data_IF_109537884167
#
_entry.id   IF_109537884167
#
_cell.length_a   1.000
_cell.length_b   1.000
_cell.length_c   1.000
_cell.angle_alpha   90.00
_cell.angle_beta   90.00
_cell.angle_gamma   90.00
#
_symmetry.space_group_name_H-M   'P 1'
#
loop_
_entity.id
_entity.type
_entity.pdbx_description
1 polymer ?
#
# COMPACT_ATOMS: atom_id res chain seq x y z
N UNK A 1 -14.00 7.29 26.82
CA UNK A 1 -13.58 7.57 25.90
C UNK A 1 -12.19 7.84 26.02
N UNK A 2 -10.77 7.53 25.84
CA UNK A 2 -9.56 7.91 25.47
C UNK A 2 -9.09 7.75 24.29
N UNK A 3 -8.44 8.56 23.42
CA UNK A 3 -8.14 8.60 22.03
C UNK A 3 -6.92 7.67 21.65
N UNK A 4 -7.19 7.02 20.38
CA UNK A 4 -6.35 6.11 20.02
C UNK A 4 -5.06 6.69 19.71
N UNK A 5 -3.75 6.19 20.49
CA UNK A 5 -2.90 6.94 20.56
C UNK A 5 -1.88 7.22 21.56
N UNK A 6 -2.36 6.71 22.68
CA UNK A 6 -1.40 6.32 23.95
C UNK A 6 -0.18 5.37 23.98
N UNK A 7 0.95 6.21 24.01
CA UNK A 7 2.11 5.07 24.34
C UNK A 7 1.83 4.81 26.04
N UNK A 8 2.30 3.61 26.85
CA UNK A 8 2.10 3.44 28.81
C UNK A 8 3.80 4.05 28.59
N UNK A 9 3.93 4.11 29.73
CA UNK A 9 5.48 4.67 30.45
C UNK A 9 6.18 3.56 30.49
N UNK A 10 6.44 2.48 29.61
CA UNK A 10 7.34 1.44 29.02
C UNK A 10 8.14 1.43 27.58
N UNK A 11 6.83 2.42 27.13
CA UNK A 11 6.84 2.60 25.67
C UNK A 11 6.29 1.24 24.47
N UNK A 12 5.54 0.64 25.61
CA UNK A 12 5.02 -0.79 24.52
C UNK A 12 3.18 -0.07 23.95
N UNK A 13 2.65 -0.91 22.96
CA UNK A 13 1.78 -0.46 22.72
C UNK A 13 0.63 -0.95 23.32
N UNK A 14 -0.58 -0.69 23.79
CA UNK A 14 -2.00 -0.94 24.90
C UNK A 14 -2.45 -2.01 23.56
N UNK A 15 -2.45 -2.92 23.65
CA UNK A 15 -3.77 -3.62 23.09
C UNK A 15 -5.16 -3.71 24.38
N UNK A 16 -6.01 -3.12 23.43
CA UNK A 16 -7.42 -3.53 23.75
C UNK A 16 -8.20 -4.62 23.28
N UNK A 17 -8.14 -5.47 24.45
CA UNK A 17 -9.15 -6.83 24.28
C UNK A 17 -10.54 -6.99 23.71
N UNK A 18 -10.62 -7.43 22.15
CA UNK A 18 -12.08 -7.23 21.68
C UNK A 18 -12.25 -8.61 22.79
N UNK A 19 -12.83 -8.51 23.25
CA UNK A 19 -14.27 -9.99 24.37
C UNK A 19 -14.57 -10.75 22.66
N UNK A 20 -14.33 -11.96 22.83
CA UNK A 20 -14.98 -13.26 22.23
C UNK A 20 -16.90 -13.02 22.19
N UNK A 21 -17.92 -12.71 22.21
CA UNK A 21 -18.94 -13.16 22.66
C UNK A 21 -20.21 -13.36 21.24
N UNK A 22 -20.28 -14.68 21.59
CA UNK A 22 -21.24 -15.34 20.40
C UNK A 22 -22.54 -15.16 20.53
N UNK A 23 -22.95 -14.91 18.92
CA UNK A 23 -24.22 -14.85 18.61
C UNK A 23 -24.80 -14.44 17.36
N UNK A 24 -25.42 -15.45 16.57
CA UNK A 24 -26.22 -15.26 15.64
C UNK A 24 -25.23 -15.42 14.20
N UNK A 25 -24.86 -15.76 13.33
CA UNK A 25 -24.11 -16.04 12.12
C UNK A 25 -25.57 -15.51 11.13
N UNK A 26 -25.59 -14.31 11.09
CA UNK A 26 -26.47 -13.81 10.07
C UNK A 26 -25.94 -13.42 8.84
N UNK A 27 -26.15 -14.37 8.02
CA UNK A 27 -25.33 -14.71 6.49
C UNK A 27 -25.94 -12.88 5.83
N UNK A 28 -24.61 -12.12 5.86
CA UNK A 28 -24.30 -11.07 5.07
C UNK A 28 -24.22 -11.57 3.68
N UNK A 29 -25.10 -11.56 3.05
CA UNK A 29 -24.76 -12.23 1.10
C UNK A 29 -24.23 -10.46 0.94
N UNK A 30 -22.89 -10.66 1.37
CA UNK A 30 -21.97 -9.46 0.70
C UNK A 30 -22.07 -9.97 -0.99
N UNK A 31 -23.07 -9.13 -1.80
CA UNK A 31 -23.25 -8.81 -3.14
C UNK A 31 -22.06 -8.43 -3.99
N UNK A 32 -21.16 -9.43 -3.94
CA UNK A 32 -19.98 -9.58 -4.72
C UNK A 32 -20.32 -9.04 -6.33
N UNK A 33 -20.77 -8.31 -6.87
CA UNK A 33 -20.72 -7.47 -8.01
C UNK A 33 -19.41 -7.72 -8.38
N UNK A 34 -18.42 -8.05 -9.34
CA UNK A 34 -17.65 -7.62 -10.54
C UNK A 34 -16.10 -7.44 -9.36
N UNK A 35 -16.18 -7.34 -8.12
CA UNK A 35 -14.63 -7.12 -8.01
C UNK A 35 -13.46 -7.45 -8.63
N UNK A 36 -13.05 -6.71 -9.40
CA UNK A 36 -11.86 -7.14 -10.27
C UNK A 36 -11.04 -8.38 -9.75
N UNK A 37 -10.58 -8.99 -9.77
CA UNK A 37 -9.86 -9.92 -9.33
C UNK A 37 -8.32 -9.60 -8.74
N UNK A 38 -7.94 -8.86 -9.75
CA UNK A 38 -6.71 -8.46 -9.49
C UNK A 38 -6.13 -7.41 -8.23
N UNK A 39 -7.04 -6.59 -7.98
CA UNK A 39 -7.23 -6.09 -6.33
C UNK A 39 -7.08 -7.15 -5.17
N UNK A 40 -7.36 -8.93 -5.67
CA UNK A 40 -7.20 -9.13 -4.62
C UNK A 40 -5.41 -10.21 -4.47
N UNK A 41 -5.27 -9.90 -5.92
CA UNK A 41 -3.94 -10.20 -6.14
C UNK A 41 -2.61 -9.37 -6.13
N UNK A 42 -3.20 -8.38 -6.21
CA UNK A 42 -1.88 -6.90 -5.90
C UNK A 42 -1.20 -6.83 -4.23
N UNK A 43 -0.04 -6.39 -4.30
CA UNK A 43 0.07 -5.83 -3.61
C UNK A 43 0.13 -4.50 -2.93
N UNK A 44 -0.30 -3.62 -2.01
CA UNK A 44 -0.56 -2.18 -2.08
C UNK A 44 1.02 -1.52 -2.14
N UNK A 45 1.63 -1.77 -1.90
CA UNK A 45 3.01 -1.35 -1.58
C UNK A 45 4.06 -0.95 -3.18
N UNK A 46 3.75 -2.23 -3.78
CA UNK A 46 4.51 -2.22 -5.16
C UNK A 46 3.44 -2.13 -6.61
N UNK A 47 2.39 -2.19 -6.29
CA UNK A 47 0.81 -2.25 -7.05
C UNK A 47 1.70 -2.96 -8.56
N UNK A 48 1.90 -4.13 -7.79
CA UNK A 48 2.24 -5.32 -8.77
C UNK A 48 1.75 -6.11 -8.08
N UNK A 49 1.06 -7.81 -9.11
CA UNK A 49 0.70 -8.88 -8.54
C UNK A 49 1.94 -9.70 -7.70
N UNK A 50 1.14 -9.87 -6.27
CA UNK A 50 2.03 -10.97 -5.70
C UNK A 50 2.96 -11.55 -5.44
N UNK A 51 4.35 -11.43 -5.30
CA UNK A 51 5.96 -11.63 -5.11
C UNK A 51 5.88 -12.68 -3.71
N UNK A 52 6.01 -13.95 -3.75
CA UNK A 52 6.13 -14.21 -2.38
C UNK A 52 5.20 -13.54 -1.40
N UNK A 53 3.84 -13.64 -1.49
CA UNK A 53 3.20 -13.13 -0.11
C UNK A 53 3.15 -13.00 0.97
N UNK A 54 3.46 -12.48 1.79
CA UNK A 54 3.52 -11.97 3.64
C UNK A 54 2.21 -11.91 4.33
N UNK A 55 1.62 -12.67 4.95
CA UNK A 55 0.46 -12.18 5.63
C UNK A 55 0.49 -11.42 7.20
N UNK A 56 0.25 -10.59 7.43
CA UNK A 56 0.08 -9.62 8.57
C UNK A 56 -0.69 -10.10 9.62
N UNK A 57 -0.75 -10.45 10.95
CA UNK A 57 -1.86 -10.21 11.68
C UNK A 57 -2.79 -9.66 11.88
N UNK A 58 -2.84 -9.06 11.24
CA UNK A 58 -3.72 -8.39 11.09
C UNK A 58 -4.49 -8.34 9.55
N UNK A 59 -4.25 -9.58 8.89
CA UNK A 59 -4.91 -10.33 7.72
C UNK A 59 -4.75 -9.35 6.30
N UNK A 60 -3.70 -7.98 6.61
CA UNK A 60 -3.03 -7.66 4.91
C UNK A 60 -2.11 -8.55 4.79
N UNK A 61 -1.75 -8.40 3.37
CA UNK A 61 -1.12 -9.19 2.48
C UNK A 61 -0.08 -8.49 1.71
N UNK A 62 1.20 -8.74 1.95
CA UNK A 62 2.63 -7.72 1.19
C UNK A 62 3.37 -8.92 -0.02
N UNK A 63 4.38 -8.24 -0.56
CA UNK A 63 5.63 -8.72 -1.47
C UNK A 63 6.06 -9.05 0.10
N UNK A 64 7.30 -10.05 -0.27
CA UNK A 64 8.28 -10.20 1.36
C UNK A 64 8.88 -9.06 1.14
N UNK A 65 9.73 -8.77 0.21
CA UNK A 65 10.78 -7.80 -0.09
C UNK A 65 10.23 -6.34 -0.44
N UNK A 66 8.83 -6.31 -0.35
CA UNK A 66 8.08 -5.06 -0.55
C UNK A 66 8.38 -4.61 1.48
N UNK A 67 7.59 -6.08 2.11
CA UNK A 67 7.76 -6.02 3.67
C UNK A 67 9.30 -5.49 4.10
N UNK A 68 10.10 -6.13 3.79
CA UNK A 68 11.27 -6.48 4.16
C UNK A 68 12.08 -4.69 4.08
N UNK A 69 11.67 -3.64 3.18
CA UNK A 69 12.11 -2.76 2.75
C UNK A 69 11.41 -1.55 3.44
N UNK A 70 10.61 -1.51 3.72
CA UNK A 70 9.78 -1.08 4.72
C UNK A 70 9.97 -1.52 6.73
N UNK A 71 9.97 -2.36 7.03
CA UNK A 71 10.56 -3.07 8.13
C UNK A 71 11.61 -2.98 9.03
N UNK A 72 11.90 -1.72 9.47
CA UNK A 72 13.19 -1.77 10.05
C UNK A 72 13.39 -1.70 11.18
N UNK A 73 12.56 -1.64 12.25
CA UNK A 73 12.50 -1.81 13.24
C UNK A 73 11.68 -3.27 13.92
N UNK A 74 11.78 -3.84 15.29
CA UNK A 74 11.30 -4.90 15.67
C UNK A 74 10.02 -4.62 15.40
N UNK A 75 9.03 -3.64 15.86
CA UNK A 75 7.76 -2.90 15.73
C UNK A 75 7.07 -1.94 14.52
N UNK A 76 6.73 -2.15 13.85
CA UNK A 76 5.98 -1.90 12.65
C UNK A 76 4.74 -1.78 12.40
N UNK A 77 4.32 -0.96 11.49
CA UNK A 77 2.80 -0.53 11.26
C UNK A 77 2.37 -0.95 10.23
N UNK A 78 1.30 -1.95 9.86
CA UNK A 78 0.42 -2.16 8.56
C UNK A 78 0.14 -0.72 7.75
N UNK A 79 1.09 -0.74 6.29
CA UNK A 79 0.51 0.20 5.56
C UNK A 79 -0.93 0.45 4.86
N UNK A 80 -1.49 -0.27 5.75
CA UNK A 80 -3.17 -0.11 5.08
C UNK A 80 -4.42 0.25 6.14
N UNK A 81 -4.20 -0.51 7.54
CA UNK A 81 -4.94 -0.84 8.48
C UNK A 81 -4.06 -0.05 9.49
N UNK A 82 -2.86 0.39 9.43
CA UNK A 82 -1.77 0.99 10.62
C UNK A 82 -1.42 -0.11 12.01
N UNK A 83 -2.27 -1.15 11.84
CA UNK A 83 -2.04 -1.88 12.90
C UNK A 83 -0.69 -2.40 13.38
N UNK A 84 -0.65 -2.14 14.62
CA UNK A 84 1.22 -2.45 15.05
C UNK A 84 1.26 -3.89 15.27
N UNK A 85 2.29 -4.12 14.59
CA UNK A 85 2.77 -6.04 14.63
C UNK A 85 4.08 -5.99 14.27
N UNK A 86 4.50 -6.60 15.65
CA UNK A 86 5.97 -7.33 15.88
C UNK A 86 6.24 -8.65 14.71
N UNK A 87 7.96 -8.09 14.15
CA UNK A 87 8.63 -8.51 13.57
C UNK A 87 8.94 -9.96 14.08
N UNK A 88 8.60 -11.44 13.64
CA UNK A 88 9.76 -12.35 14.44
C UNK A 88 11.17 -12.26 14.38
N UNK A 89 11.77 -12.69 15.37
CA UNK A 89 13.04 -13.03 15.58
C UNK A 89 13.69 -13.26 14.40
N UNK A 90 12.97 -14.15 13.45
CA UNK A 90 13.79 -14.63 12.32
C UNK A 90 13.44 -14.28 10.74
N UNK A 91 13.10 -12.75 11.28
CA UNK A 91 12.47 -11.77 10.10
C UNK A 91 11.09 -12.04 9.33
N UNK A 92 10.87 -11.29 8.63
CA UNK A 92 9.76 -11.03 7.94
C UNK A 92 9.61 -12.21 6.82
N UNK A 93 10.64 -12.72 6.71
CA UNK A 93 10.06 -14.43 6.02
C UNK A 93 9.44 -15.59 7.03
N UNK A 94 9.65 -15.11 8.28
CA UNK A 94 8.48 -16.24 9.01
C UNK A 94 7.26 -16.20 9.51
N UNK A 95 6.54 -14.92 8.98
CA UNK A 95 5.39 -14.74 8.87
C UNK A 95 4.82 -15.83 7.71
N UNK A 96 3.25 -15.56 7.91
CA UNK A 96 2.05 -16.77 7.68
C UNK A 96 1.79 -16.39 5.97
N UNK A 97 1.59 -17.40 5.41
CA UNK A 97 1.88 -16.95 3.13
C UNK A 97 0.52 -16.92 3.73
N UNK A 98 -0.43 -16.48 2.98
CA UNK A 98 -1.76 -16.55 2.46
C UNK A 98 -2.08 -17.57 1.50
N UNK A 99 -2.24 -18.95 1.93
CA UNK A 99 -2.51 -20.22 0.65
C UNK A 99 -3.50 -19.77 -0.19
N UNK A 100 -4.64 -18.68 -0.10
CA UNK A 100 -5.60 -18.30 -1.05
C UNK A 100 -5.54 -17.15 -1.91
N UNK A 101 -4.31 -16.60 -1.52
CA UNK A 101 -3.53 -15.73 -2.63
C UNK A 101 -3.13 -16.69 -3.27
N UNK A 102 -1.68 -17.21 -3.52
CA UNK A 102 -1.37 -18.51 -3.78
C UNK A 102 -2.47 -19.17 -4.79
N UNK A 103 -3.87 -20.27 -4.20
CA UNK A 103 -4.48 -20.70 -5.39
C UNK A 103 -5.08 -19.64 -5.94
N UNK A 104 -5.10 -18.01 -5.68
CA UNK A 104 -5.48 -17.31 -7.02
C UNK A 104 -4.82 -17.29 -8.00
N UNK A 105 -3.33 -16.87 -7.55
CA UNK A 105 -2.18 -16.33 -8.18
C UNK A 105 -2.34 -17.45 -9.43
N UNK A 106 -2.22 -18.88 -8.80
CA UNK A 106 -2.08 -20.61 -9.64
C UNK A 106 -3.55 -20.75 -10.66
N UNK A 107 -4.77 -20.06 -9.72
CA UNK A 107 -6.19 -20.70 -10.72
C UNK A 107 -6.39 -19.71 -11.98
N UNK A 108 -6.10 -18.49 -11.32
CA UNK A 108 -5.92 -17.30 -12.93
C UNK A 108 -4.80 -17.23 -12.91
N UNK A 109 -4.34 -18.06 -13.83
CA UNK A 109 -2.76 -18.04 -15.07
C UNK A 109 -2.27 -16.69 -14.90
N UNK A 110 -1.59 -16.02 -13.88
CA UNK A 110 -0.67 -14.63 -13.68
C UNK A 110 0.72 -15.15 -14.33
N UNK A 111 1.41 -16.55 -13.96
CA UNK A 111 2.26 -17.34 -13.97
C UNK A 111 3.08 -17.36 -15.44
N UNK A 112 2.48 -17.71 -16.58
CA UNK A 112 2.71 -17.84 -18.46
C UNK A 112 1.96 -17.24 -19.05
N UNK A 113 1.10 -16.04 -19.16
CA UNK A 113 0.39 -15.59 -20.40
C UNK A 113 0.17 -13.93 -20.78
N UNK A 114 1.15 -13.43 -19.80
CA UNK A 114 1.64 -12.32 -20.52
C UNK A 114 2.35 -12.45 -21.42
N UNK A 115 2.30 -12.05 -22.99
CA UNK A 115 3.63 -12.02 -24.04
C UNK A 115 4.89 -11.27 -23.14
N UNK A 116 5.39 -12.46 -23.10
CA UNK A 116 6.77 -11.81 -22.46
C UNK A 116 7.99 -11.35 -23.44
N UNK A 117 7.47 -10.28 -24.25
CA UNK A 117 8.02 -10.34 -25.53
C UNK A 117 9.90 -10.00 -24.94
N UNK A 118 10.49 -10.82 -25.58
CA UNK A 118 12.17 -10.56 -26.01
C UNK A 118 12.23 -9.30 -26.76
N UNK A 119 12.54 -8.46 -25.93
CA UNK A 119 12.48 -7.13 -26.77
C UNK A 119 13.81 -6.18 -26.43
N UNK A 120 13.67 -5.21 -27.25
CA UNK A 120 15.05 -4.07 -26.75
C UNK A 120 13.86 -3.28 -26.02
N UNK A 121 14.40 -2.73 -24.27
CA UNK A 121 13.90 -1.90 -23.43
C UNK A 121 13.98 -0.61 -24.18
N UNK A 122 13.06 -0.23 -23.97
CA UNK A 122 12.70 1.44 -24.75
C UNK A 122 13.84 2.19 -24.01
N UNK A 123 14.08 1.99 -23.07
CA UNK A 123 15.20 3.17 -21.98
C UNK A 123 16.52 2.68 -22.12
N UNK A 124 16.85 1.48 -21.69
CA UNK A 124 18.15 0.75 -21.43
C UNK A 124 18.66 0.42 -22.61
N UNK A 125 18.07 0.34 -24.42
CA UNK A 125 18.13 -0.53 -25.42
C UNK A 125 18.58 -1.78 -25.40
N UNK A 126 18.97 -2.73 -24.19
CA UNK A 126 19.09 -3.40 -24.52
C UNK A 126 18.00 -4.86 -24.24
N UNK A 127 18.30 -6.10 -25.06
CA UNK A 127 17.35 -6.85 -25.15
C UNK A 127 17.27 -8.02 -23.77
N UNK A 128 15.75 -7.76 -23.40
CA UNK A 128 15.09 -8.13 -22.31
C UNK A 128 14.19 -8.51 -22.06
N UNK A 129 13.61 -9.72 -21.26
CA UNK A 129 12.23 -9.36 -20.67
C UNK A 129 11.22 -8.25 -20.52
N UNK A 130 10.65 -7.74 -21.86
CA UNK A 130 9.65 -6.19 -21.46
C UNK A 130 8.10 -6.39 -21.12
N UNK A 131 7.98 -5.63 -20.37
CA UNK A 131 6.73 -5.03 -20.06
C UNK A 131 6.07 -4.20 -20.67
N UNK A 132 4.70 -4.03 -20.72
CA UNK A 132 4.35 -2.64 -20.88
C UNK A 132 3.92 -1.77 -19.92
N UNK A 133 4.67 -0.83 -19.47
CA UNK A 133 4.03 0.63 -19.17
C UNK A 133 2.93 1.18 -19.25
N UNK A 134 1.83 1.41 -18.50
CA UNK A 134 0.40 1.65 -18.52
C UNK A 134 0.88 3.05 -18.36
N UNK A 135 1.75 3.45 -17.75
CA UNK A 135 1.92 5.09 -17.87
C UNK A 135 2.10 5.79 -18.96
N UNK A 136 3.51 5.47 -19.24
CA UNK A 136 3.67 5.64 -20.95
C UNK A 136 3.96 4.69 -22.36
N UNK A 137 2.91 3.63 -22.11
CA UNK A 137 2.76 2.85 -22.97
C UNK A 137 4.04 2.19 -23.77
N UNK A 138 5.24 2.52 -23.09
CA UNK A 138 6.64 2.26 -23.35
C UNK A 138 7.11 1.07 -23.28
N UNK A 139 7.53 0.01 -23.88
CA UNK A 139 7.87 -1.45 -23.65
C UNK A 139 9.30 -1.43 -22.91
N UNK A 140 9.51 -1.73 -21.43
CA UNK A 140 10.31 -1.51 -20.45
C UNK A 140 11.19 -2.99 -19.93
N UNK A 141 12.06 -2.94 -19.23
CA UNK A 141 12.62 -4.29 -18.74
C UNK A 141 11.97 -4.25 -17.39
N UNK A 142 12.19 -4.91 -16.73
CA UNK A 142 12.05 -4.70 -15.16
C UNK A 142 13.43 -4.36 -14.52
N UNK A 143 14.09 -4.25 -14.85
CA UNK A 143 15.06 -2.98 -13.82
C UNK A 143 14.75 -1.57 -14.10
N UNK A 144 15.10 -1.04 -15.01
CA UNK A 144 14.37 0.00 -15.68
C UNK A 144 12.50 0.66 -15.59
N UNK A 145 11.96 -0.74 -15.13
CA UNK A 145 10.50 -0.39 -14.61
C UNK A 145 10.87 0.24 -13.33
N UNK A 146 11.75 -0.48 -12.59
CA UNK A 146 11.67 0.14 -10.91
C UNK A 146 12.52 1.85 -10.95
N UNK A 147 13.34 1.88 -11.70
CA UNK A 147 13.63 3.51 -11.75
C UNK A 147 12.76 4.56 -12.45
N UNK A 148 12.31 3.50 -13.73
CA UNK A 148 11.17 4.72 -14.00
C UNK A 148 9.69 5.51 -13.45
N UNK A 149 9.17 4.09 -12.57
CA UNK A 149 8.44 3.91 -11.61
C UNK A 149 8.78 5.22 -9.94
N UNK A 150 10.01 4.72 -10.04
CA UNK A 150 10.75 5.93 -8.90
C UNK A 150 10.43 7.43 -9.15
N UNK A 151 10.90 7.44 -10.24
CA UNK A 151 10.86 9.17 -10.76
C UNK A 151 9.37 9.76 -10.79
N UNK A 152 8.85 9.02 -11.60
CA UNK A 152 7.12 9.62 -11.24
C UNK A 152 6.48 9.35 -9.97
N UNK A 153 7.14 8.65 -9.41
CA UNK A 153 6.47 8.68 -7.71
C UNK A 153 7.02 10.08 -6.94
N UNK A 154 8.33 10.29 -7.59
CA UNK A 154 9.50 11.49 -6.94
C UNK A 154 7.80 12.48 -7.67
N UNK A 155 7.94 12.90 -8.50
CA UNK A 155 7.10 13.65 -9.38
C UNK A 155 5.60 14.09 -8.80
N UNK A 156 5.25 12.75 -8.66
CA UNK A 156 3.82 12.97 -8.04
C UNK A 156 3.10 13.35 -6.57
N UNK A 157 4.83 12.95 -6.07
CA UNK A 157 4.97 14.00 -4.32
C UNK A 157 4.87 15.01 -3.99
N UNK A 158 5.73 15.79 -5.28
CA UNK A 158 6.28 16.83 -5.26
C UNK A 158 5.33 18.00 -5.66
N UNK A 159 4.82 17.25 -6.87
CA UNK A 159 2.82 17.77 -6.83
C UNK A 159 2.36 18.19 -5.76
N UNK A 160 1.95 17.18 -5.28
CA UNK A 160 0.65 16.83 -4.25
C UNK A 160 1.54 17.62 -3.43
N UNK A 161 2.40 18.00 -2.96
CA UNK A 161 2.92 18.94 -1.78
C UNK A 161 2.91 20.37 -2.38
N UNK A 162 3.27 20.62 -3.53
CA UNK A 162 2.78 22.17 -4.20
C UNK A 162 1.45 22.48 -3.85
N UNK A 163 0.54 21.05 -4.20
CA UNK A 163 -1.02 21.91 -3.96
C UNK A 163 -1.30 21.83 -3.06
N UNK A 164 -0.96 20.99 -2.04
CA UNK A 164 -1.15 21.36 -0.50
C UNK A 164 -0.60 22.45 -0.09
N UNK A 165 0.35 23.19 -0.13
CA UNK A 165 1.46 24.06 0.55
C UNK A 165 -0.03 25.35 0.02
N UNK A 166 -0.38 25.39 -1.75
CA UNK A 166 -1.34 26.23 -1.92
C UNK A 166 -2.65 26.52 -1.76
N UNK A 167 -3.20 25.33 -1.40
CA UNK A 167 -4.34 24.87 -0.61
C UNK A 167 -4.17 25.77 0.99
N UNK A 168 -3.06 25.51 1.80
CA UNK A 168 -2.67 26.13 3.13
C UNK A 168 -2.77 27.73 2.78
N UNK A 169 -1.98 28.28 1.95
CA UNK A 169 -2.12 29.60 1.56
C UNK A 169 -3.43 30.44 1.16
N UNK A 170 -4.28 29.41 1.01
CA UNK A 170 -5.84 29.83 0.47
C UNK A 170 -6.30 30.33 1.97
N UNK A 171 -6.49 28.85 2.54
CA UNK A 171 -7.33 29.08 3.98
C UNK A 171 -6.81 29.96 5.00
N UNK A 172 -5.48 29.90 4.60
CA UNK A 172 -4.70 31.25 5.99
C UNK A 172 -5.36 32.62 5.42
N UNK A 173 -5.72 32.51 3.83
CA UNK A 173 -6.11 34.34 3.20
C UNK A 173 -7.55 34.06 3.92
N UNK A 174 -8.18 33.16 4.14
CA UNK A 174 -9.79 33.36 3.84
C UNK A 174 -9.50 33.25 5.48
N UNK A 175 -8.92 33.12 6.53
CA UNK A 175 -8.95 33.05 7.85
C UNK A 175 -8.74 34.71 8.03
N UNK A 176 -7.78 35.16 7.40
CA UNK A 176 -7.44 36.62 7.52
C UNK A 176 -8.41 38.25 6.96
N UNK A 177 -9.36 37.13 5.83
CA UNK A 177 -10.28 37.65 5.48
C UNK A 177 -11.74 38.05 6.65
N UNK A 178 -11.96 37.30 7.12
CA UNK A 178 -12.16 36.53 8.30
C UNK A 178 -12.51 37.46 9.68
N UNK A 179 -11.39 38.12 9.57
CA UNK A 179 -10.55 38.51 11.32
C UNK A 179 -10.98 39.80 10.61
N UNK A 180 -10.83 40.33 9.31
CA UNK A 180 -10.76 42.45 9.00
C UNK A 180 -12.44 42.16 8.96
N UNK A 181 -12.79 41.22 8.70
CA UNK A 181 -14.97 41.61 8.27
C UNK A 181 -15.37 41.14 9.86
N UNK A 182 -14.74 40.66 10.73
CA UNK A 182 -14.92 40.69 12.11
C UNK A 182 -14.44 41.84 12.82
N UNK A 183 -13.97 42.63 12.67
CA UNK A 183 -13.12 43.65 13.12
C UNK A 183 -13.79 44.61 12.60
N UNK A 184 -14.71 44.78 11.57
CA UNK A 184 -15.80 46.00 10.81
C UNK A 184 -17.04 45.57 11.92
N UNK A 185 -17.44 44.83 12.62
CA UNK A 185 -18.65 44.64 12.67
C UNK A 185 -19.19 44.88 14.68
N UNK A 186 -18.18 45.80 14.62
CA UNK A 186 -18.00 46.41 16.56
C UNK A 186 -17.98 47.93 16.29
#
# INVERSE_FOLDING_TARGET
>A
MTPAGALDSTGDCVMSDVHNSSSSINTVRSNYGSKNILQLITCPICLEVFREPIQLPCQHNFCKSCLERITVDRWSRCPVCRGCYRVPFAGVASFEVNRTIINLLENHSYAESRPMLQAKCALCKLEDTITICEHCREAICCKCRREHYDEFRKYICLKLNETQQQAEKLIAKEGKIKEINGSFLH
#
